data_IF_838979840321
#
_entry.id   IF_838979840321
#
_cell.length_a   1.000
_cell.length_b   1.000
_cell.length_c   1.000
_cell.angle_alpha   90.00
_cell.angle_beta   90.00
_cell.angle_gamma   90.00
#
_symmetry.space_group_name_H-M   'P 1'
#
loop_
_entity.id
_entity.type
_entity.pdbx_description
1 polymer ?
#
# COMPACT_ATOMS: atom_id res chain seq x y z
N UNK A 1 -11.12 9.21 -48.63
CA UNK A 1 -10.73 7.97 -48.95
C UNK A 1 -9.40 8.10 -49.40
N UNK A 2 -8.56 6.55 -48.15
CA UNK A 2 -7.71 6.30 -48.47
C UNK A 2 -8.14 4.93 -47.98
N UNK A 3 -7.82 3.60 -48.49
CA UNK A 3 -7.82 2.58 -47.79
C UNK A 3 -6.76 1.62 -46.87
N UNK A 4 -7.41 1.42 -45.54
CA UNK A 4 -7.31 0.81 -44.62
C UNK A 4 -7.37 -0.86 -44.76
N UNK A 5 -6.38 -1.60 -45.64
CA UNK A 5 -6.75 -3.16 -45.71
C UNK A 5 -6.48 -3.62 -44.24
N UNK A 6 -7.70 -4.67 -44.77
CA UNK A 6 -7.61 -6.04 -43.67
C UNK A 6 -6.27 -6.66 -43.25
N UNK A 7 -5.81 -7.05 -42.34
CA UNK A 7 -5.68 -8.60 -41.97
C UNK A 7 -5.81 -9.09 -40.51
N UNK A 8 -6.45 -10.28 -40.64
CA UNK A 8 -6.34 -11.01 -39.64
C UNK A 8 -5.06 -11.99 -39.19
N UNK A 9 -5.50 -12.81 -37.93
CA UNK A 9 -5.56 -14.17 -37.71
C UNK A 9 -5.23 -14.05 -35.64
N UNK A 10 -5.74 -15.39 -35.09
CA UNK A 10 -6.06 -15.69 -33.98
C UNK A 10 -4.49 -16.09 -33.37
N UNK A 11 -4.43 -16.39 -32.26
CA UNK A 11 -3.87 -17.51 -31.17
C UNK A 11 -4.69 -17.44 -29.96
N UNK A 12 -5.23 -19.01 -29.65
CA UNK A 12 -6.36 -19.35 -28.36
C UNK A 12 -4.18 -20.17 -27.33
N UNK A 13 -4.54 -20.32 -26.26
CA UNK A 13 -4.08 -21.19 -25.51
C UNK A 13 -3.90 -21.05 -23.98
N UNK A 14 -5.13 -22.13 -23.82
CA UNK A 14 -5.34 -22.75 -22.52
C UNK A 14 -4.21 -23.74 -21.42
N UNK A 15 -4.35 -23.79 -20.40
CA UNK A 15 -4.07 -24.45 -19.12
C UNK A 15 -4.30 -24.20 -18.14
N UNK A 16 -6.17 -24.98 -17.34
CA UNK A 16 -5.15 -25.39 -16.51
C UNK A 16 -5.01 -26.20 -15.86
N UNK A 17 -4.53 -25.66 -14.71
CA UNK A 17 -4.30 -26.92 -13.38
C UNK A 17 -4.73 -26.99 -12.06
N UNK A 18 -5.23 -28.08 -11.88
CA UNK A 18 -6.17 -28.04 -10.77
C UNK A 18 -5.29 -28.95 -9.92
N UNK A 19 -5.17 -28.87 -8.06
CA UNK A 19 -4.06 -29.02 -6.76
C UNK A 19 -4.93 -29.43 -5.88
N UNK A 20 -5.45 -30.56 -5.68
CA UNK A 20 -6.25 -31.05 -4.68
C UNK A 20 -5.42 -30.75 -2.94
N UNK A 21 -6.48 -31.01 -1.92
CA UNK A 21 -6.00 -31.76 -0.77
C UNK A 21 -6.67 -30.84 0.43
N UNK A 22 -7.46 -31.30 1.52
CA UNK A 22 -7.36 -31.68 2.63
C UNK A 22 -8.74 -31.98 3.11
N UNK A 23 -8.94 -33.06 3.96
CA UNK A 23 -8.24 -33.36 4.55
C UNK A 23 -9.13 -33.53 6.28
N UNK A 24 -10.21 -33.76 6.27
CA UNK A 24 -10.76 -33.71 7.99
C UNK A 24 -10.59 -34.99 8.48
N UNK A 25 -9.74 -35.22 9.78
CA UNK A 25 -10.06 -35.42 10.72
C UNK A 25 -10.77 -35.19 12.07
N UNK A 26 -11.24 -36.17 12.41
CA UNK A 26 -12.17 -35.68 13.85
C UNK A 26 -11.61 -35.09 15.03
N UNK A 27 -12.11 -34.80 15.67
CA UNK A 27 -11.93 -35.02 17.44
C UNK A 27 -12.48 -34.03 18.21
N UNK A 28 -13.10 -34.81 18.50
CA UNK A 28 -13.93 -34.27 20.17
C UNK A 28 -12.83 -33.34 20.71
N UNK A 29 -13.14 -32.69 21.94
CA UNK A 29 -13.54 -32.97 23.35
C UNK A 29 -13.52 -31.72 24.35
N UNK A 30 -14.65 -32.07 25.33
CA UNK A 30 -14.32 -31.94 26.68
C UNK A 30 -14.74 -30.08 26.72
N UNK A 31 -15.49 -29.62 27.77
CA UNK A 31 -15.93 -28.21 28.29
C UNK A 31 -14.62 -28.81 29.15
N UNK A 32 -14.25 -27.40 30.23
CA UNK A 32 -14.51 -27.78 31.95
C UNK A 32 -14.59 -26.09 32.32
N UNK A 33 -15.44 -26.46 33.63
CA UNK A 33 -16.03 -25.65 34.37
C UNK A 33 -15.05 -24.79 34.95
N UNK A 34 -15.87 -24.23 36.28
CA UNK A 34 -15.04 -23.05 37.10
C UNK A 34 -14.07 -21.82 36.86
N UNK A 35 -14.53 -21.17 37.43
CA UNK A 35 -13.85 -20.03 38.39
C UNK A 35 -12.58 -19.93 38.95
N UNK A 36 -12.09 -18.75 38.43
CA UNK A 36 -11.21 -17.95 39.09
C UNK A 36 -11.32 -16.35 39.31
N UNK A 37 -12.13 -16.04 39.84
CA UNK A 37 -12.13 -15.13 40.71
C UNK A 37 -10.44 -14.55 41.82
N UNK A 38 -9.66 -13.83 40.77
CA UNK A 38 -7.97 -13.57 41.08
C UNK A 38 -7.88 -12.24 39.95
N UNK A 39 -8.44 -10.90 41.04
CA UNK A 39 -7.64 -9.51 39.97
C UNK A 39 -6.25 -9.55 40.08
N UNK A 40 -5.58 -9.58 38.64
CA UNK A 40 -4.66 -7.93 38.91
C UNK A 40 -5.54 -7.26 38.13
N UNK A 41 -5.51 -5.80 38.66
CA UNK A 41 -5.30 -4.60 38.08
C UNK A 41 -3.95 -4.54 37.77
N UNK A 42 -3.56 -4.96 36.70
CA UNK A 42 -2.93 -4.76 35.84
C UNK A 42 -3.17 -3.28 35.30
N UNK A 43 -2.80 -2.17 35.50
CA UNK A 43 -2.33 -0.92 35.11
C UNK A 43 -1.25 -1.61 34.06
N UNK A 44 -2.00 -1.90 32.86
CA UNK A 44 -0.70 -2.34 31.59
C UNK A 44 -0.53 -0.34 31.35
N UNK A 45 0.48 -0.27 31.97
CA UNK A 45 0.62 0.72 30.72
C UNK A 45 1.55 0.47 29.70
N UNK A 46 0.43 1.11 29.00
CA UNK A 46 0.90 0.84 27.54
C UNK A 46 1.97 1.82 26.75
N UNK A 47 2.85 1.02 27.36
CA UNK A 47 4.38 1.48 26.82
C UNK A 47 4.79 0.68 25.92
N UNK A 48 3.74 0.40 24.65
CA UNK A 48 3.82 -0.36 23.15
C UNK A 48 3.54 0.79 22.01
N UNK A 49 5.05 1.48 22.05
CA UNK A 49 4.81 2.39 20.97
C UNK A 49 4.29 1.72 19.74
N UNK A 50 3.22 2.12 18.97
CA UNK A 50 2.44 0.75 17.91
C UNK A 50 2.91 1.85 16.88
N UNK A 51 3.02 1.45 15.83
CA UNK A 51 3.44 1.72 14.46
C UNK A 51 2.59 2.42 14.24
N UNK A 52 3.21 3.71 13.35
CA UNK A 52 2.28 5.17 12.80
C UNK A 52 1.43 4.24 11.90
N UNK A 53 0.13 4.73 11.50
CA UNK A 53 -1.20 4.41 11.41
C UNK A 53 -1.66 5.45 10.72
N UNK A 54 -2.07 5.53 9.55
CA UNK A 54 -2.61 6.47 8.31
C UNK A 54 -3.79 6.31 8.05
N UNK A 55 -5.12 7.56 8.04
CA UNK A 55 -6.01 6.99 6.95
C UNK A 55 -6.11 8.10 5.98
N UNK A 56 -6.67 7.95 4.44
CA UNK A 56 -6.09 8.82 3.93
C UNK A 56 -7.81 9.65 3.41
N UNK A 57 -7.73 10.62 3.75
CA UNK A 57 -8.71 11.78 2.87
C UNK A 57 -8.34 12.20 1.64
N UNK A 58 -9.41 11.96 0.69
CA UNK A 58 -9.64 12.20 -0.22
C UNK A 58 -10.38 13.40 -1.21
N UNK A 59 -10.29 13.92 -1.75
CA UNK A 59 -11.18 14.80 -2.42
C UNK A 59 -12.27 14.40 -3.24
N UNK A 60 -13.22 14.81 -3.24
CA UNK A 60 -14.75 13.88 -4.49
C UNK A 60 -14.58 15.03 -5.76
N UNK A 61 -14.16 15.05 -6.20
CA UNK A 61 -14.68 15.07 -8.01
C UNK A 61 -14.19 16.46 -7.89
N UNK A 62 -13.79 17.27 -7.09
CA UNK A 62 -12.87 18.60 -7.51
C UNK A 62 -14.44 19.54 -6.21
N UNK A 63 -14.58 19.18 -5.43
CA UNK A 63 -16.14 19.80 -4.53
C UNK A 63 -15.28 20.04 -3.31
N UNK A 64 -16.07 20.61 -2.38
CA UNK A 64 -15.39 20.65 -1.33
C UNK A 64 -15.73 19.09 0.03
N UNK A 65 -16.09 18.25 -0.73
CA UNK A 65 -16.39 17.17 -0.37
C UNK A 65 -14.91 16.46 -0.34
N UNK A 66 -14.98 15.46 1.12
CA UNK A 66 -13.94 14.43 0.96
C UNK A 66 -14.70 13.44 1.73
N UNK A 67 -13.72 12.62 1.40
CA UNK A 67 -13.86 10.74 1.76
C UNK A 67 -13.16 10.31 2.69
N UNK A 68 -12.93 9.42 3.42
CA UNK A 68 -11.69 9.03 4.50
C UNK A 68 -11.95 7.50 4.05
N UNK A 69 -11.05 7.36 4.22
CA UNK A 69 -10.09 5.40 3.59
C UNK A 69 -9.70 5.07 4.68
N UNK A 70 -9.58 4.14 5.46
CA UNK A 70 -8.59 3.14 6.07
C UNK A 70 -7.66 2.54 5.47
N UNK A 71 -7.15 2.26 4.29
CA UNK A 71 -6.56 1.60 3.23
C UNK A 71 -6.40 1.93 1.98
N UNK A 72 -5.13 1.65 1.60
CA UNK A 72 -4.73 2.54 0.69
C UNK A 72 -5.38 1.79 -0.82
N UNK A 73 -5.79 0.44 -0.21
CA UNK A 73 -6.50 -0.48 -1.68
C UNK A 73 -7.74 0.08 -1.94
N UNK A 74 -8.30 0.34 -0.89
CA UNK A 74 -10.04 1.22 -1.44
C UNK A 74 -9.84 2.26 -1.84
N UNK A 75 -9.08 3.28 -1.70
CA UNK A 75 -8.39 4.14 -2.76
C UNK A 75 -7.99 4.23 -4.06
N UNK A 76 -7.40 3.18 -4.31
CA UNK A 76 -7.43 2.67 -5.66
C UNK A 76 -8.45 2.02 -6.16
N UNK A 77 -9.64 1.36 -5.68
CA UNK A 77 -10.79 0.94 -6.06
C UNK A 77 -11.72 2.07 -6.57
N UNK A 78 -11.46 2.51 -5.89
CA UNK A 78 -12.41 3.98 -5.99
C UNK A 78 -11.57 5.40 -6.88
N UNK A 79 -10.42 4.96 -7.66
CA UNK A 79 -9.72 5.74 -8.66
C UNK A 79 -9.60 6.86 -8.19
N UNK A 80 -9.28 7.50 -6.63
CA UNK A 80 -8.96 8.60 -6.28
C UNK A 80 -7.28 8.83 -6.65
N UNK A 81 -7.60 10.20 -6.98
CA UNK A 81 -6.26 10.95 -7.28
C UNK A 81 -5.58 12.10 -6.57
N UNK A 82 -6.53 12.61 -5.69
CA UNK A 82 -6.39 13.86 -4.84
C UNK A 82 -6.22 13.25 -3.19
N UNK A 83 -5.69 12.66 -2.78
CA UNK A 83 -5.39 12.11 -1.09
C UNK A 83 -4.32 13.02 -0.46
N UNK A 84 -4.71 12.84 1.01
CA UNK A 84 -3.90 13.51 2.48
C UNK A 84 -3.93 12.50 3.19
N UNK A 85 -2.74 11.69 3.81
CA UNK A 85 -2.54 10.64 4.93
C UNK A 85 -2.52 11.55 5.89
N UNK A 86 -3.61 11.18 6.91
CA UNK A 86 -3.82 11.56 8.15
C UNK A 86 -3.58 10.52 9.02
N UNK A 87 -2.62 11.07 10.33
CA UNK A 87 -2.57 10.21 11.23
C UNK A 87 -3.43 9.74 12.13
N UNK A 88 -3.78 8.23 12.55
CA UNK A 88 -4.83 7.82 13.01
C UNK A 88 -4.26 7.76 14.43
N UNK A 89 -3.21 7.26 14.60
CA UNK A 89 -2.64 6.16 15.65
C UNK A 89 -1.22 6.20 15.29
N UNK A 90 -0.49 5.77 16.58
CA UNK A 90 0.91 5.33 16.90
C UNK A 90 2.01 6.30 16.66
N UNK A 91 3.05 6.62 17.57
CA UNK A 91 4.08 7.52 17.44
C UNK A 91 5.44 7.16 16.76
N UNK A 92 5.92 5.69 16.38
CA UNK A 92 7.35 5.58 15.71
C UNK A 92 6.88 4.93 14.58
N UNK A 93 7.62 5.14 13.78
CA UNK A 93 8.03 4.57 12.50
C UNK A 93 7.98 3.04 12.84
N UNK A 94 7.36 1.94 12.29
CA UNK A 94 7.81 0.82 11.96
C UNK A 94 9.67 0.79 11.21
N UNK A 95 10.21 -0.36 11.32
CA UNK A 95 11.32 -1.15 10.67
C UNK A 95 11.00 -0.57 8.69
N UNK A 96 10.12 -0.82 8.30
CA UNK A 96 9.55 -0.40 6.76
C UNK A 96 9.52 1.24 6.88
N UNK A 97 8.84 1.86 7.54
CA UNK A 97 8.34 2.84 7.48
C UNK A 97 9.78 4.05 7.71
N UNK A 98 10.64 3.58 8.21
CA UNK A 98 11.73 3.92 8.95
C UNK A 98 13.03 3.67 7.34
N UNK A 99 12.78 2.69 6.94
CA UNK A 99 13.78 2.38 5.98
C UNK A 99 13.60 3.30 4.44
N UNK A 100 12.01 3.37 4.26
CA UNK A 100 11.55 4.03 3.60
C UNK A 100 11.92 5.81 3.73
N UNK A 101 12.23 5.67 4.87
CA UNK A 101 12.43 7.63 4.80
C UNK A 101 13.72 7.68 5.37
N UNK A 102 14.84 6.71 5.08
CA UNK A 102 16.16 6.52 5.06
C UNK A 102 16.19 6.76 3.63
N UNK A 103 15.72 5.94 2.72
CA UNK A 103 15.95 5.82 1.21
C UNK A 103 15.33 7.25 0.67
N UNK A 104 14.30 7.94 1.19
CA UNK A 104 14.17 9.02 0.91
C UNK A 104 14.70 10.55 0.87
N UNK A 105 15.62 10.03 1.80
CA UNK A 105 17.06 10.40 2.45
C UNK A 105 16.29 12.20 2.37
N UNK A 106 15.25 12.37 3.40
CA UNK A 106 14.52 13.71 3.79
C UNK A 106 14.01 14.42 2.67
N UNK A 107 13.99 13.81 1.46
CA UNK A 107 13.43 14.78 0.93
C UNK A 107 11.82 14.06 0.52
N UNK A 108 10.86 13.78 1.54
CA UNK A 108 9.68 12.98 1.63
C UNK A 108 9.67 12.51 3.24
N UNK A 109 8.61 13.44 3.66
CA UNK A 109 7.98 12.80 4.80
C UNK A 109 7.17 11.43 4.98
N UNK A 110 7.11 11.17 6.11
CA UNK A 110 5.93 9.73 6.17
C UNK A 110 4.68 10.12 5.92
N UNK A 111 4.21 10.55 5.81
CA UNK A 111 2.51 11.39 5.55
C UNK A 111 2.48 11.70 4.02
N UNK A 112 3.90 11.94 3.61
CA UNK A 112 3.99 12.31 2.06
C UNK A 112 4.18 10.89 1.18
N UNK A 113 4.85 9.70 1.91
CA UNK A 113 5.22 8.86 1.61
C UNK A 113 3.83 7.56 1.07
N UNK A 114 3.14 7.96 2.44
CA UNK A 114 1.66 7.27 2.46
C UNK A 114 1.00 8.20 2.13
N UNK A 115 0.63 9.65 1.72
CA UNK A 115 -0.58 10.08 0.58
C UNK A 115 0.22 9.34 -0.83
N UNK A 116 1.15 9.59 -1.18
CA UNK A 116 1.62 9.03 -2.82
C UNK A 116 1.68 7.76 -2.60
N UNK A 117 1.37 6.77 -1.34
CA UNK A 117 0.93 4.94 -1.83
C UNK A 117 -0.56 5.29 -1.90
N UNK A 118 -0.91 5.94 -1.78
CA UNK A 118 -2.84 5.82 -1.69
C UNK A 118 -3.29 6.45 -3.28
N UNK A 119 -2.40 6.68 -3.95
CA UNK A 119 -2.72 7.83 -4.87
C UNK A 119 -2.33 6.77 -6.72
N UNK A 120 -3.18 6.85 -7.44
CA UNK A 120 -2.29 6.02 -8.83
C UNK A 120 -2.62 7.00 -9.70
N UNK A 121 -1.68 6.38 -10.83
CA UNK A 121 -1.94 7.34 -12.74
C UNK A 121 -1.25 8.80 -12.45
N UNK A 122 -0.55 9.17 -11.49
CA UNK A 122 0.22 10.72 -10.95
C UNK A 122 1.48 10.58 -10.88
N UNK A 123 2.17 10.99 -10.70
CA UNK A 123 3.38 11.52 -10.44
C UNK A 123 3.77 11.22 -8.88
N UNK A 124 4.81 10.72 -8.33
CA UNK A 124 5.85 10.10 -9.30
C UNK A 124 5.48 8.51 -9.95
N UNK A 125 4.49 8.30 -9.80
CA UNK A 125 4.30 6.79 -10.58
C UNK A 125 4.12 6.38 -11.72
N UNK A 126 3.82 7.72 -12.70
CA UNK A 126 3.81 7.68 -14.31
C UNK A 126 4.58 8.80 -14.85
N UNK A 127 5.51 9.16 -13.68
CA UNK A 127 6.45 10.40 -14.13
C UNK A 127 8.05 9.49 -14.51
N UNK A 128 9.11 10.13 -15.76
CA UNK A 128 10.24 10.15 -15.60
C UNK A 128 11.15 10.57 -13.95
N UNK A 129 12.11 10.18 -13.88
CA UNK A 129 12.09 10.43 -12.93
C UNK A 129 13.98 11.32 -13.04
N UNK A 130 13.72 12.41 -13.29
CA UNK A 130 15.03 13.50 -13.60
C UNK A 130 15.58 14.51 -12.62
N UNK A 131 15.78 14.18 -11.25
CA UNK A 131 16.60 15.24 -10.60
C UNK A 131 16.47 13.69 -9.72
N UNK A 132 17.63 13.77 -8.61
CA UNK A 132 18.05 13.08 -7.56
C UNK A 132 16.93 13.12 -6.16
N UNK A 133 16.65 14.16 -5.78
CA UNK A 133 15.43 14.58 -4.92
C UNK A 133 14.23 13.74 -5.81
N UNK A 134 13.91 13.76 -6.76
CA UNK A 134 12.72 12.96 -7.43
C UNK A 134 13.17 11.41 -7.09
N UNK A 135 14.25 10.66 -7.23
CA UNK A 135 15.13 9.71 -7.54
C UNK A 135 14.74 9.08 -5.91
N UNK A 136 15.18 9.79 -4.68
CA UNK A 136 15.12 9.29 -3.44
C UNK A 136 13.79 9.39 -3.36
N UNK A 137 13.00 10.38 -3.29
CA UNK A 137 11.28 10.03 -2.79
C UNK A 137 10.61 9.01 -3.39
N UNK A 138 10.95 8.66 -5.02
CA UNK A 138 10.85 7.06 -5.69
C UNK A 138 11.37 5.89 -4.78
N UNK A 139 12.41 6.01 -4.12
CA UNK A 139 13.18 4.82 -3.59
C UNK A 139 12.60 4.99 -2.39
N UNK A 140 11.87 5.94 -1.72
CA UNK A 140 11.31 5.70 0.05
C UNK A 140 9.57 5.04 -0.78
N UNK A 141 9.19 5.68 -1.59
CA UNK A 141 7.84 5.32 -2.32
C UNK A 141 7.85 3.62 -2.40
N UNK A 142 8.90 3.20 -3.06
CA UNK A 142 9.16 1.78 -3.38
C UNK A 142 9.18 1.09 -1.85
N UNK A 143 9.81 1.45 -0.91
CA UNK A 143 10.28 0.60 0.17
C UNK A 143 8.58 0.82 0.99
N UNK A 144 8.04 1.61 1.03
CA UNK A 144 7.09 2.08 2.09
C UNK A 144 5.59 1.37 1.50
N UNK A 145 5.88 1.17 0.10
CA UNK A 145 4.27 0.45 -0.63
C UNK A 145 4.79 -0.77 -1.73
N UNK A 146 5.38 -1.37 -1.53
CA UNK A 146 5.34 -2.73 -2.36
C UNK A 146 4.74 -3.26 -2.83
N UNK A 147 3.46 -3.20 -2.85
CA UNK A 147 2.04 -3.52 -3.36
C UNK A 147 1.26 -2.52 -4.48
N UNK A 148 1.94 -1.72 -4.93
CA UNK A 148 1.54 -0.40 -5.68
C UNK A 148 1.47 -1.02 -6.72
N UNK A 149 0.05 -0.52 -7.33
CA UNK A 149 -0.03 -1.01 -8.60
C UNK A 149 0.70 -0.95 -9.71
N UNK A 150 1.16 0.17 -9.43
CA UNK A 150 2.64 0.97 -10.81
C UNK A 150 3.97 0.89 -10.25
N UNK A 151 4.33 -0.03 -9.15
CA UNK A 151 5.37 -0.50 -8.65
C UNK A 151 6.52 -0.45 -9.84
N UNK A 152 6.49 -1.38 -10.91
CA UNK A 152 7.10 -1.63 -12.01
C UNK A 152 7.23 -0.42 -12.61
N UNK A 153 6.39 0.27 -12.85
CA UNK A 153 7.13 1.70 -13.56
C UNK A 153 7.85 2.66 -12.55
N UNK A 154 7.34 2.72 -11.25
CA UNK A 154 8.17 3.35 -10.56
C UNK A 154 10.01 2.49 -10.61
N UNK A 155 10.25 1.37 -10.52
CA UNK A 155 11.57 0.56 -10.30
C UNK A 155 12.16 0.65 -11.33
N UNK A 156 11.58 0.63 -12.95
CA UNK A 156 11.98 1.01 -14.25
C UNK A 156 12.43 2.46 -14.41
N UNK A 157 11.78 3.48 -14.08
CA UNK A 157 12.10 5.00 -13.63
C UNK A 157 13.42 5.34 -13.36
N UNK A 158 13.33 4.64 -11.60
CA UNK A 158 14.76 4.62 -10.62
C UNK A 158 15.98 4.27 -11.47
N UNK A 159 15.64 2.90 -12.07
CA UNK A 159 16.88 2.21 -12.87
C UNK A 159 17.09 3.44 -13.87
N UNK A 160 16.40 3.68 -14.82
CA UNK A 160 16.96 5.12 -15.87
C UNK A 160 17.42 5.98 -15.39
N UNK A 161 17.18 6.59 -13.67
CA UNK A 161 17.59 7.45 -13.54
C UNK A 161 19.57 6.86 -12.71
N UNK A 162 19.53 6.23 -12.33
CA UNK A 162 20.63 5.56 -11.87
C UNK A 162 21.92 4.92 -12.64
N UNK A 163 21.41 4.66 -14.00
CA UNK A 163 22.28 3.98 -14.91
C UNK A 163 22.49 2.39 -14.66
#
# INVERSE_FOLDING_TARGET
MHPLRRTAAAALCAAALAVLVSGCTSGAESEPDDSVDRTPSSEIAASGTSPIVFAFVCDVDGSDRTETYTTYSAVWQDERTECRAERITGTEASAQQQAALDAAAGESTLEQLASGCAVTGVSPWTSTILSSSAADTAAGLALYCPGHPQMDHLQDAIAAYRG
#
